data_IF_029508477216
#
_entry.id   IF_029508477216
#
_cell.length_a   1.000
_cell.length_b   1.000
_cell.length_c   1.000
_cell.angle_alpha   90.00
_cell.angle_beta   90.00
_cell.angle_gamma   90.00
#
_symmetry.space_group_name_H-M   'P 1'
#
loop_
_entity.id
_entity.type
_entity.pdbx_description
1 polymer ?
#
# COMPACT_ATOMS: atom_id res chain seq x y z
N UNK A 1 6.69 33.41 -21.13
CA UNK A 1 6.62 32.28 -21.14
C UNK A 1 7.45 31.10 -20.44
N UNK A 2 6.45 31.29 -18.99
CA UNK A 2 7.68 30.81 -17.89
C UNK A 2 6.89 29.21 -17.98
N UNK A 3 8.53 28.67 -17.78
CA UNK A 3 7.82 26.54 -17.92
C UNK A 3 8.04 26.78 -16.44
N UNK A 4 6.66 26.09 -15.76
CA UNK A 4 6.63 26.29 -14.55
C UNK A 4 7.31 24.88 -14.29
N UNK A 5 8.10 25.60 -13.29
CA UNK A 5 9.11 24.70 -12.45
C UNK A 5 7.82 23.78 -11.32
N UNK A 6 6.62 23.24 -11.60
CA UNK A 6 6.26 23.08 -10.64
C UNK A 6 6.90 21.42 -10.62
N UNK A 7 7.83 20.88 -9.77
CA UNK A 7 8.29 19.40 -9.51
C UNK A 7 7.10 18.87 -9.40
N UNK A 8 6.54 18.00 -10.60
CA UNK A 8 5.85 17.13 -10.62
C UNK A 8 6.10 16.02 -9.85
N UNK A 9 4.90 16.02 -8.40
CA UNK A 9 4.42 15.22 -7.89
C UNK A 9 3.87 13.96 -8.15
N UNK A 10 4.33 12.55 -7.55
CA UNK A 10 3.60 11.76 -7.90
C UNK A 10 2.67 11.30 -7.54
N UNK A 11 1.81 10.92 -7.25
CA UNK A 11 -0.15 10.47 -6.57
C UNK A 11 0.01 9.64 -7.08
N UNK A 12 -0.41 8.90 -5.95
CA UNK A 12 -0.77 7.03 -5.51
C UNK A 12 -1.53 6.98 -4.75
N UNK A 13 -2.70 6.36 -4.69
CA UNK A 13 -3.80 5.66 -4.30
C UNK A 13 -3.70 3.71 -4.10
N UNK A 14 -3.80 3.38 -3.16
CA UNK A 14 -3.75 2.44 -2.97
C UNK A 14 -4.58 1.45 -1.82
N UNK A 15 -5.32 0.14 -2.16
CA UNK A 15 -5.95 -0.37 -0.85
C UNK A 15 -5.69 -1.99 -1.13
N UNK A 16 -6.43 -2.59 -0.37
CA UNK A 16 -6.12 -4.17 -0.14
C UNK A 16 -7.53 -4.74 0.59
N UNK A 17 -7.42 -6.15 -0.72
CA UNK A 17 -8.53 -6.76 -0.14
C UNK A 17 -8.24 -8.23 0.04
N UNK A 18 -9.67 -9.06 0.88
CA UNK A 18 -8.93 -10.31 1.14
C UNK A 18 -10.55 -10.83 1.17
N UNK A 19 -10.34 -12.31 0.45
CA UNK A 19 -11.91 -12.88 0.84
C UNK A 19 -12.11 -13.67 2.03
N UNK A 20 -11.65 -13.35 2.48
CA UNK A 20 -11.17 -14.02 4.39
C UNK A 20 -10.26 -13.31 5.21
N UNK A 21 -10.49 -13.55 6.35
CA UNK A 21 -8.89 -13.24 7.21
C UNK A 21 -8.86 -13.41 8.24
N UNK A 22 -7.91 -14.80 8.14
CA UNK A 22 -7.11 -15.12 6.87
C UNK A 22 -6.99 -15.67 5.73
N UNK A 23 -6.95 -15.33 4.44
CA UNK A 23 -7.98 -16.31 2.96
C UNK A 23 -7.11 -15.00 1.68
N UNK A 24 -7.24 -15.75 0.80
CA UNK A 24 -6.83 -15.13 -0.70
C UNK A 24 -7.02 -13.84 -0.61
N UNK A 25 -5.89 -12.79 -1.00
CA UNK A 25 -6.15 -11.75 -1.09
C UNK A 25 -5.31 -10.91 -2.23
N UNK A 26 -5.67 -10.12 -2.28
CA UNK A 26 -5.02 -8.75 -4.01
C UNK A 26 -5.00 -6.94 -3.07
N UNK A 27 -4.02 -6.53 -3.71
CA UNK A 27 -3.66 -5.37 -3.60
C UNK A 27 -3.76 -4.77 -4.87
N UNK A 28 -4.41 -3.43 -4.77
CA UNK A 28 -4.72 -2.58 -5.81
C UNK A 28 -3.68 -0.87 -5.54
N UNK A 29 -3.18 -0.66 -6.81
CA UNK A 29 -2.49 0.82 -6.66
C UNK A 29 -3.07 1.66 -8.34
N UNK A 30 -3.21 2.92 -8.13
CA UNK A 30 -3.46 3.95 -8.58
C UNK A 30 -2.26 4.76 -9.04
N UNK A 31 -1.41 5.07 -9.80
CA UNK A 31 -0.37 6.06 -9.66
C UNK A 31 -0.29 7.30 -10.56
N UNK A 32 -0.45 8.47 -10.40
CA UNK A 32 -0.81 9.55 -11.89
C UNK A 32 0.48 10.49 -11.45
N UNK A 33 0.79 10.66 -12.95
CA UNK A 33 2.01 11.21 -13.07
C UNK A 33 1.42 12.83 -13.78
N UNK A 34 1.19 13.71 -13.37
CA UNK A 34 0.68 14.80 -14.76
C UNK A 34 -0.40 14.12 -15.07
N UNK A 35 -0.61 14.06 -16.61
CA UNK A 35 -1.78 13.21 -17.40
C UNK A 35 -1.78 11.79 -17.56
N UNK A 36 -0.50 11.38 -17.05
CA UNK A 36 -0.26 10.09 -17.22
C UNK A 36 -0.68 9.13 -15.82
N UNK A 37 -1.68 8.06 -16.45
CA UNK A 37 -1.80 6.81 -15.19
C UNK A 37 -1.25 5.19 -15.18
N UNK A 38 -1.09 4.92 -14.12
CA UNK A 38 -0.65 3.70 -14.35
C UNK A 38 -1.70 3.27 -13.18
N UNK A 39 -2.03 2.31 -13.63
CA UNK A 39 -2.57 0.63 -12.52
C UNK A 39 -1.70 -0.26 -12.28
N UNK A 40 -1.86 -0.90 -11.57
CA UNK A 40 -1.03 -1.99 -10.67
C UNK A 40 -1.75 -3.01 -9.72
N UNK A 41 -2.37 -4.35 -10.02
CA UNK A 41 -2.75 -5.38 -8.98
C UNK A 41 -2.12 -6.46 -8.94
N UNK A 42 -2.18 -7.41 -7.86
CA UNK A 42 -1.44 -8.61 -7.84
C UNK A 42 -2.35 -8.70 -6.63
N UNK A 43 -2.30 -10.41 -6.36
CA UNK A 43 -2.55 -11.03 -5.25
C UNK A 43 -1.90 -12.29 -4.54
N UNK A 44 -2.09 -12.82 -3.47
CA UNK A 44 -1.55 -13.89 -2.69
C UNK A 44 -2.64 -14.78 -2.84
N UNK A 45 -2.36 -16.17 -3.40
CA UNK A 45 -3.35 -16.91 -3.28
C UNK A 45 -3.13 -17.74 -2.13
N UNK A 46 -1.87 -17.73 -1.29
CA UNK A 46 -1.89 -18.58 -0.18
C UNK A 46 -2.55 -17.50 1.31
N UNK A 47 -2.83 -18.43 2.13
CA UNK A 47 -3.75 -17.49 3.75
C UNK A 47 -2.91 -16.42 3.78
N UNK A 48 -3.70 -15.24 3.28
CA UNK A 48 -2.90 -13.63 3.52
C UNK A 48 -4.32 -12.85 4.78
N UNK A 49 -3.66 -11.34 5.21
CA UNK A 49 -4.26 -10.51 5.73
C UNK A 49 -4.92 -9.38 5.12
N UNK A 50 -5.97 -8.63 5.22
CA UNK A 50 -6.50 -7.08 4.92
C UNK A 50 -4.63 -6.00 4.72
N UNK A 51 -4.72 -6.44 5.85
CA UNK A 51 -3.61 -5.57 6.39
C UNK A 51 -2.23 -5.84 5.73
N UNK A 52 -2.36 -6.82 5.29
CA UNK A 52 -0.66 -7.35 4.66
C UNK A 52 -1.10 -6.79 3.10
N UNK A 53 -2.36 -7.04 2.65
CA UNK A 53 -2.30 -6.50 1.45
C UNK A 53 -2.37 -4.93 1.16
N UNK A 54 -2.88 -4.41 2.09
CA UNK A 54 -2.89 -2.44 2.69
C UNK A 54 -1.64 -2.48 2.56
N UNK A 55 -0.34 -3.07 3.26
CA UNK A 55 0.63 -3.01 3.14
C UNK A 55 1.99 -2.83 2.02
N UNK A 56 1.24 -4.39 1.45
CA UNK A 56 1.37 -4.83 0.12
C UNK A 56 1.36 -3.57 -1.05
N UNK A 57 -0.21 -2.81 -1.45
CA UNK A 57 0.17 -2.34 -1.82
C UNK A 57 0.96 -0.93 -1.82
N UNK A 58 0.97 -0.29 -0.80
CA UNK A 58 1.71 0.75 -0.44
C UNK A 58 3.00 0.32 -0.84
N UNK A 59 3.70 -1.21 -0.57
CA UNK A 59 4.79 -0.96 -0.55
C UNK A 59 5.14 -1.36 -2.39
N UNK A 60 4.66 -1.61 -3.07
CA UNK A 60 4.38 -2.61 -4.25
C UNK A 60 4.25 -0.68 -5.53
N UNK A 61 3.85 -0.26 -4.82
CA UNK A 61 3.59 1.33 -5.59
C UNK A 61 5.06 2.00 -5.90
N UNK A 62 5.75 2.59 -4.38
CA UNK A 62 6.86 2.86 -4.03
C UNK A 62 7.65 1.91 -5.03
N UNK A 63 8.06 0.73 -5.15
CA UNK A 63 9.04 -0.18 -5.65
C UNK A 63 9.27 -0.05 -7.18
N UNK A 64 8.12 -0.03 -7.86
CA UNK A 64 7.69 0.73 -9.01
C UNK A 64 8.45 1.99 -9.41
N UNK A 65 9.38 2.71 -8.61
CA UNK A 65 9.36 4.34 -8.93
C UNK A 65 10.85 3.78 -9.28
N UNK A 66 11.50 4.27 -10.43
CA UNK A 66 12.21 3.71 -11.02
C UNK A 66 13.40 4.72 -10.06
N UNK A 67 12.93 6.01 -9.75
CA UNK A 67 14.01 7.30 -9.50
C UNK A 67 13.52 7.77 -7.88
N UNK A 68 14.13 8.63 -7.62
CA UNK A 68 13.77 9.36 -6.11
C UNK A 68 12.86 10.64 -6.46
N UNK A 69 11.81 10.71 -5.81
CA UNK A 69 10.69 11.72 -6.14
C UNK A 69 10.03 11.96 -5.43
N UNK A 70 8.78 13.06 -5.20
CA UNK A 70 8.37 13.12 -4.27
C UNK A 70 6.49 12.94 -4.72
N UNK A 71 6.53 12.00 -3.10
CA UNK A 71 5.10 10.92 -3.56
C UNK A 71 4.01 11.73 -2.81
N UNK A 72 2.81 12.03 -3.18
CA UNK A 72 1.82 12.02 -2.16
C UNK A 72 0.95 10.50 -2.44
N UNK A 73 1.06 9.53 -1.13
CA UNK A 73 -0.12 8.60 -1.09
C UNK A 73 -0.67 8.10 0.05
N UNK A 74 -1.66 8.24 -0.71
CA UNK A 74 -3.79 8.27 -0.25
C UNK A 74 -4.10 6.75 -0.08
N UNK A 75 -4.66 6.54 1.14
CA UNK A 75 -4.97 5.57 1.66
C UNK A 75 -6.16 5.15 2.58
N UNK A 76 -7.13 4.85 3.00
CA UNK A 76 -8.04 4.84 4.08
C UNK A 76 -7.39 3.88 4.81
N UNK A 77 -6.68 2.96 4.82
CA UNK A 77 -6.19 1.88 5.71
C UNK A 77 -5.91 2.56 7.46
N UNK A 78 -6.87 2.44 7.89
CA UNK A 78 -6.54 2.93 9.56
C UNK A 78 -4.76 2.15 10.32
N UNK A 79 -5.03 1.38 9.93
CA UNK A 79 -3.64 0.27 10.09
C UNK A 79 -2.15 1.09 9.52
N UNK A 80 -2.41 0.95 7.85
CA UNK A 80 -1.13 1.50 7.58
C UNK A 80 -1.00 3.38 8.12
N UNK A 81 -2.33 3.91 8.00
CA UNK A 81 -1.74 5.34 8.42
C UNK A 81 -1.21 5.55 9.90
N UNK A 82 -1.48 4.37 11.23
CA UNK A 82 -1.39 4.29 12.72
C UNK A 82 0.05 3.84 12.49
N UNK A 83 0.54 2.76 11.82
CA UNK A 83 2.04 2.70 11.89
C UNK A 83 3.05 4.03 11.12
N UNK A 84 2.47 4.24 10.01
CA UNK A 84 3.44 5.28 9.78
C UNK A 84 3.49 5.99 10.49
N UNK A 85 2.37 7.11 11.03
CA UNK A 85 2.20 8.37 12.32
C UNK A 85 2.90 7.74 13.41
N UNK A 86 2.65 7.09 14.00
CA UNK A 86 2.73 6.62 15.33
C UNK A 86 3.99 5.14 16.01
N UNK A 87 3.76 4.44 14.98
CA UNK A 87 4.18 3.19 15.65
C UNK A 87 5.67 2.41 14.87
N UNK A 88 5.85 3.10 13.74
CA UNK A 88 7.31 2.67 13.00
C UNK A 88 7.99 2.82 14.12
N UNK A 89 8.48 4.59 14.66
CA UNK A 89 9.61 4.61 14.95
C UNK A 89 9.82 4.14 16.88
N UNK A 90 9.25 3.99 17.34
CA UNK A 90 8.93 2.72 18.74
C UNK A 90 9.38 2.03 18.37
N UNK A 91 8.77 1.26 17.02
CA UNK A 91 9.18 -0.45 16.75
C UNK A 91 10.64 -0.52 16.30
N UNK A 92 11.05 0.27 15.72
CA UNK A 92 12.13 0.32 15.27
C UNK A 92 13.79 0.79 16.49
N UNK A 93 13.18 1.63 17.11
CA UNK A 93 14.18 1.84 18.09
C UNK A 93 13.85 0.39 19.40
N UNK A 94 13.13 -0.11 19.41
CA UNK A 94 12.84 -1.15 20.48
C UNK A 94 13.09 -2.77 19.73
N UNK A 95 13.50 -2.51 18.44
CA UNK A 95 14.26 -3.83 17.84
C UNK A 95 13.17 -4.87 17.23
N UNK A 96 11.65 -3.85 16.87
CA UNK A 96 10.42 -5.00 16.22
C UNK A 96 9.96 -5.17 17.26
N UNK A 97 9.95 -5.29 18.44
CA UNK A 97 9.17 -5.67 19.42
C UNK A 97 7.84 -4.75 19.74
N UNK A 98 7.41 -5.40 20.32
CA UNK A 98 5.58 -4.44 21.35
C UNK A 98 6.53 -4.38 22.68
N UNK A 99 5.51 -3.29 23.20
CA UNK A 99 5.88 -2.98 24.92
C UNK A 99 5.71 -4.52 25.26
N UNK A 100 4.71 -5.75 24.54
CA UNK A 100 4.64 -6.85 25.48
C UNK A 100 5.99 -7.83 25.26
N UNK A 101 7.13 -7.44 24.63
CA UNK A 101 8.75 -8.09 24.15
C UNK A 101 8.03 -8.93 23.58
N UNK A 102 7.17 -9.11 22.46
CA UNK A 102 6.66 -9.82 21.41
C UNK A 102 7.02 -9.43 19.88
N UNK A 103 7.01 -10.53 19.11
CA UNK A 103 7.72 -9.76 17.33
C UNK A 103 6.10 -8.83 17.48
N UNK A 104 7.02 -7.64 16.03
CA UNK A 104 5.85 -6.71 15.83
C UNK A 104 4.87 -7.65 14.72
N UNK A 105 4.14 -7.78 14.31
CA UNK A 105 2.86 -8.14 13.36
C UNK A 105 3.09 -7.91 12.01
N UNK A 106 3.55 -8.47 11.04
CA UNK A 106 3.85 -7.95 9.75
C UNK A 106 5.56 -6.76 9.98
N UNK A 107 5.98 -7.43 10.44
CA UNK A 107 6.98 -6.53 11.07
C UNK A 107 8.45 -6.73 9.14
N UNK A 108 8.12 -8.01 8.74
CA UNK A 108 8.73 -8.57 7.13
C UNK A 108 8.02 -7.16 6.51
N UNK A 109 7.07 -6.66 6.24
CA UNK A 109 6.30 -5.99 5.69
C UNK A 109 6.65 -4.01 5.92
N UNK A 110 6.31 -3.94 7.34
CA UNK A 110 7.34 -2.62 7.73
C UNK A 110 8.29 -1.78 7.14
N UNK A 111 8.94 -3.36 7.47
CA UNK A 111 10.90 -3.18 7.14
C UNK A 111 11.09 -2.66 5.97
N UNK A 112 10.24 -3.61 4.79
CA UNK A 112 10.13 -3.36 3.49
C UNK A 112 9.79 -2.05 2.54
N UNK A 113 8.40 -1.54 4.06
CA UNK A 113 8.03 -0.52 3.40
C UNK A 113 8.63 0.86 3.91
N UNK A 114 10.06 0.48 5.34
CA UNK A 114 10.37 1.48 5.38
C UNK A 114 11.34 1.85 4.80
N UNK A 115 12.04 0.61 3.96
CA UNK A 115 13.18 1.02 3.08
C UNK A 115 12.72 1.39 1.62
N UNK A 116 11.24 1.07 0.98
CA UNK A 116 10.71 1.83 0.22
C UNK A 116 10.74 3.40 0.52
N UNK A 117 10.42 3.81 1.27
CA UNK A 117 9.96 5.18 1.59
C UNK A 117 11.12 5.96 2.10
N UNK A 118 12.37 5.07 2.10
CA UNK A 118 13.57 6.33 1.84
C UNK A 118 14.04 6.25 1.06
N UNK A 119 13.42 5.56 0.01
CA UNK A 119 14.44 6.33 -1.91
C UNK A 119 13.65 7.69 -2.41
N UNK A 120 12.65 7.95 -1.57
CA UNK A 120 11.54 8.73 -2.01
C UNK A 120 11.44 10.20 -0.94
N UNK A 121 10.72 11.32 -0.94
CA UNK A 121 9.83 12.16 -0.25
C UNK A 121 8.54 11.90 -0.12
N UNK A 122 8.34 11.45 0.45
CA UNK A 122 6.97 10.58 0.91
C UNK A 122 5.78 11.47 1.94
N UNK A 123 5.19 12.08 1.03
CA UNK A 123 3.57 12.67 2.17
C UNK A 123 2.80 11.34 2.26
N UNK A 124 1.64 11.28 3.42
CA UNK A 124 0.72 10.64 3.64
C UNK A 124 -0.26 11.37 3.59
N UNK A 125 -1.49 10.72 2.82
CA UNK A 125 -2.60 11.24 2.93
C UNK A 125 -3.47 10.12 3.43
N UNK A 126 -4.77 10.75 3.93
CA UNK A 126 -5.47 9.91 4.59
C UNK A 126 -6.72 10.08 3.93
N UNK A 127 -7.53 9.49 3.49
CA UNK A 127 -8.83 9.69 3.01
C UNK A 127 -9.70 8.77 4.27
N UNK A 128 -10.78 9.41 4.19
CA UNK A 128 -12.05 8.64 4.97
C UNK A 128 -12.24 7.80 4.33
N UNK A 129 -13.06 6.36 4.64
CA UNK A 129 -12.75 5.16 3.91
C UNK A 129 -14.60 5.46 4.22
N UNK A 130 -15.37 5.35 3.38
CA UNK A 130 -16.73 5.80 2.60
C UNK A 130 -16.50 6.92 1.22
N UNK A 131 -17.59 6.20 0.06
CA UNK A 131 -17.65 6.53 -0.75
C UNK A 131 -17.48 7.85 -1.42
N UNK A 132 -16.78 8.40 -2.14
CA UNK A 132 -16.32 10.19 -2.82
C UNK A 132 -15.18 10.14 -3.34
N UNK A 133 -14.40 9.09 -3.09
CA UNK A 133 -12.87 9.43 -3.58
C UNK A 133 -12.61 8.46 -4.90
N UNK A 134 -12.64 8.32 -6.21
CA UNK A 134 -12.89 7.77 -7.74
C UNK A 134 -11.64 6.90 -7.82
N UNK A 135 -10.95 7.77 -7.20
CA UNK A 135 -9.20 7.05 -7.50
C UNK A 135 -9.30 6.07 -6.70
N UNK A 136 -9.52 5.79 -5.13
CA UNK A 136 -9.55 5.52 -3.96
C UNK A 136 -10.64 3.97 -4.56
N UNK A 137 -11.61 4.17 -5.17
CA UNK A 137 -12.81 3.34 -6.23
C UNK A 137 -12.33 2.58 -6.47
N UNK A 138 -11.15 3.35 -7.58
CA UNK A 138 -10.20 3.01 -8.70
C UNK A 138 -9.31 1.29 -7.96
N UNK A 139 -8.69 1.95 -6.72
CA UNK A 139 -7.33 1.03 -6.24
C UNK A 139 -8.47 -0.13 -5.38
N UNK A 140 -9.43 0.14 -4.89
CA UNK A 140 -10.38 -1.04 -4.17
C UNK A 140 -10.68 -2.13 -5.68
N UNK A 141 -10.93 -1.19 -6.89
CA UNK A 141 -11.27 -2.31 -7.48
C UNK A 141 -10.11 -3.29 -8.32
N UNK A 142 -9.20 -2.70 -8.10
CA UNK A 142 -7.71 -3.26 -8.65
C UNK A 142 -7.52 -4.13 -7.65
N UNK A 143 -7.49 -3.92 -6.09
CA UNK A 143 -7.15 -4.81 -5.25
C UNK A 143 -8.42 -6.15 -5.43
N UNK A 144 -9.74 -5.89 -5.42
CA UNK A 144 -10.63 -6.74 -5.53
C UNK A 144 -10.30 -7.82 -7.22
N UNK A 145 -9.92 -7.18 -7.98
CA UNK A 145 -9.50 -8.33 -9.09
C UNK A 145 -8.34 -8.62 -8.72
N UNK A 146 -6.93 -8.21 -8.07
CA UNK A 146 -5.99 -9.26 -7.98
C UNK A 146 -6.27 -10.41 -7.14
N UNK A 147 -7.57 -9.75 -5.63
CA UNK A 147 -8.23 -11.36 -5.10
C UNK A 147 -8.73 -12.08 -5.87
N UNK A 148 -9.65 -11.96 -6.48
CA UNK A 148 -10.64 -12.60 -8.09
C UNK A 148 -9.32 -13.57 -7.94
N UNK A 149 -8.39 -13.14 -8.92
CA UNK A 149 -7.53 -13.74 -9.70
C UNK A 149 -6.77 -14.75 -8.86
N UNK A 150 -6.37 -14.37 -7.55
CA UNK A 150 -5.44 -15.72 -6.64
C UNK A 150 -6.50 -16.05 -5.52
N UNK A 151 -7.75 -16.02 -5.82
CA UNK A 151 -8.78 -16.67 -5.45
C UNK A 151 -8.94 -18.22 -6.51
N UNK A 152 -8.85 -17.84 -7.77
CA UNK A 152 -8.65 -18.57 -8.56
C UNK A 152 -7.90 -19.47 -8.73
N UNK A 153 -6.64 -18.75 -8.69
CA UNK A 153 -5.21 -19.68 -8.24
C UNK A 153 -5.64 -20.83 -6.99
N UNK A 154 -5.55 -20.02 -5.96
CA UNK A 154 -6.06 -21.43 -4.73
C UNK A 154 -7.10 -22.29 -4.64
N UNK A 155 -8.00 -21.80 -5.77
CA UNK A 155 -9.05 -22.94 -6.36
C UNK A 155 -8.47 -24.21 -7.43
N UNK A 156 -7.51 -23.10 -8.02
CA UNK A 156 -6.79 -24.54 -8.91
C UNK A 156 -6.13 -25.41 -8.60
N UNK A 157 -5.21 -25.44 -7.36
CA UNK A 157 -3.74 -25.59 -6.98
C UNK A 157 -4.50 -26.36 -5.99
N UNK A 158 -5.84 -26.90 -5.83
CA UNK A 158 -6.47 -27.94 -4.76
C UNK A 158 -6.94 -29.67 -5.65
#
# INVERSE_FOLDING_TARGET
MADDVSGRVVEIWTDGACSGNPGPGGWGVLLRWGDHERELCGGEATPTTNNRMELTAAIQALESLTRPVTVRLHTDSTYVRNGITGWLASWKRNGWLTAAKQPVKNADLWQRLEAACARHDVTWLWVKGHNGHPENERADALANRGMAEARAEAVAAR
#
